data_IF_091993331685
#
_entry.id   IF_091993331685
#
_cell.length_a   1.000
_cell.length_b   1.000
_cell.length_c   1.000
_cell.angle_alpha   90.00
_cell.angle_beta   90.00
_cell.angle_gamma   90.00
#
_symmetry.space_group_name_H-M   'P 1'
#
loop_
_entity.id
_entity.type
_entity.pdbx_description
1 polymer ?
#
# COMPACT_ATOMS: atom_id res chain seq x y z
N UNK A 1 30.19 -33.04 -15.53
CA UNK A 1 28.95 -31.71 -14.71
C UNK A 1 29.17 -30.08 -15.34
N UNK A 2 27.93 -30.33 -16.14
CA UNK A 2 28.12 -28.86 -17.30
C UNK A 2 27.66 -27.79 -16.41
N UNK A 3 28.13 -26.62 -17.12
CA UNK A 3 27.31 -26.18 -16.42
C UNK A 3 26.12 -25.12 -17.50
N UNK A 4 25.13 -25.72 -16.97
CA UNK A 4 24.15 -24.97 -17.59
C UNK A 4 23.70 -23.47 -17.58
N UNK A 5 23.98 -22.78 -19.04
CA UNK A 5 24.10 -21.43 -19.01
C UNK A 5 22.22 -21.22 -18.89
N UNK A 6 21.90 -20.36 -17.84
CA UNK A 6 20.72 -19.99 -17.90
C UNK A 6 20.66 -18.95 -18.86
N UNK A 7 20.56 -19.03 -20.42
CA UNK A 7 20.50 -18.54 -21.32
C UNK A 7 19.03 -18.25 -21.59
N UNK A 8 18.04 -17.78 -20.58
CA UNK A 8 16.26 -17.31 -21.61
C UNK A 8 16.42 -16.21 -22.42
N UNK A 9 16.62 -17.10 -23.92
CA UNK A 9 16.98 -16.46 -25.49
C UNK A 9 15.58 -15.38 -25.35
N UNK A 10 14.48 -15.37 -24.45
CA UNK A 10 13.41 -14.80 -25.20
C UNK A 10 13.21 -13.07 -24.16
N UNK A 11 14.03 -12.91 -23.27
CA UNK A 11 14.30 -11.99 -22.49
C UNK A 11 15.44 -10.72 -23.44
N UNK A 12 16.21 -11.81 -24.29
CA UNK A 12 17.24 -10.85 -25.13
C UNK A 12 16.84 -10.09 -25.65
N UNK A 13 15.63 -9.64 -26.44
CA UNK A 13 15.32 -8.81 -27.27
C UNK A 13 14.22 -8.25 -26.81
N UNK A 14 14.03 -7.53 -25.66
CA UNK A 14 13.12 -6.47 -25.39
C UNK A 14 14.44 -5.87 -24.94
N UNK A 15 14.88 -5.08 -25.89
CA UNK A 15 15.11 -3.70 -26.19
C UNK A 15 14.24 -2.94 -26.55
N UNK A 16 13.96 -1.88 -24.81
CA UNK A 16 12.82 -1.29 -24.95
C UNK A 16 13.23 -0.16 -25.91
N UNK A 17 13.50 0.14 -27.07
CA UNK A 17 13.84 1.29 -27.99
C UNK A 17 12.38 1.74 -27.82
N UNK A 18 12.43 3.15 -27.98
CA UNK A 18 11.32 4.30 -28.22
C UNK A 18 10.10 4.12 -27.16
N UNK A 19 10.33 3.47 -26.40
CA UNK A 19 9.20 3.31 -25.03
C UNK A 19 9.58 4.49 -24.58
N UNK A 20 9.08 5.93 -24.08
CA UNK A 20 9.22 6.79 -22.80
C UNK A 20 8.80 6.10 -21.11
N UNK A 21 9.25 5.85 -20.33
CA UNK A 21 8.79 5.47 -19.46
C UNK A 21 7.42 5.90 -18.63
N UNK A 22 6.56 7.17 -19.44
CA UNK A 22 5.71 7.38 -19.16
C UNK A 22 4.36 6.93 -20.21
N UNK A 23 5.26 6.63 -21.66
CA UNK A 23 4.34 6.09 -21.81
C UNK A 23 4.14 4.09 -21.57
N UNK A 24 4.79 3.90 -20.84
CA UNK A 24 5.02 2.39 -20.26
C UNK A 24 3.96 2.63 -19.18
N UNK A 25 3.86 3.30 -18.55
CA UNK A 25 2.85 4.10 -17.00
C UNK A 25 1.72 4.12 -17.57
N UNK A 26 1.59 5.12 -18.77
CA UNK A 26 0.15 5.19 -18.83
C UNK A 26 -0.54 4.28 -19.66
N UNK A 27 -0.40 3.42 -20.64
CA UNK A 27 -0.76 2.21 -20.79
C UNK A 27 -1.61 1.22 -19.91
N UNK A 28 -1.20 1.39 -18.36
CA UNK A 28 -1.87 0.88 -17.59
C UNK A 28 -3.32 1.35 -16.82
N UNK A 29 -3.32 2.64 -17.26
CA UNK A 29 -3.72 3.66 -16.13
C UNK A 29 -4.85 4.32 -17.39
N UNK A 30 -5.72 3.71 -18.54
CA UNK A 30 -6.20 4.70 -19.45
C UNK A 30 -7.87 3.80 -18.66
N UNK A 31 -7.90 2.94 -17.75
CA UNK A 31 -9.29 2.30 -17.10
C UNK A 31 -10.15 2.52 -16.11
N UNK A 32 -10.24 4.12 -15.98
CA UNK A 32 -11.79 4.30 -15.21
C UNK A 32 -11.65 5.71 -15.26
N UNK A 33 -13.41 6.11 -15.13
CA UNK A 33 -13.79 7.77 -15.27
C UNK A 33 -15.03 7.45 -14.33
N UNK A 34 -14.96 8.78 -14.02
CA UNK A 34 -16.31 9.39 -13.66
C UNK A 34 -17.11 10.02 -12.01
N UNK A 35 -17.01 11.17 -11.60
CA UNK A 35 -17.74 11.79 -10.46
C UNK A 35 -18.81 11.51 -9.63
N UNK A 36 -18.48 11.63 -7.83
CA UNK A 36 -19.40 12.74 -7.48
C UNK A 36 -19.61 12.24 -5.70
N UNK A 37 -18.92 13.73 -5.34
CA UNK A 37 -19.49 13.35 -3.80
C UNK A 37 -19.17 13.60 -2.69
N UNK A 38 -18.39 15.08 -2.40
CA UNK A 38 -17.56 15.16 -0.92
C UNK A 38 -18.16 16.37 -0.33
N UNK A 39 -18.89 15.90 1.26
CA UNK A 39 -19.14 17.51 2.25
C UNK A 39 -18.78 16.71 3.59
N UNK A 40 -18.60 15.85 4.39
CA UNK A 40 -18.59 15.86 5.45
C UNK A 40 -17.13 15.59 5.91
N UNK A 41 -16.01 15.32 5.63
CA UNK A 41 -14.77 15.62 6.18
C UNK A 41 -13.48 16.05 5.78
N UNK A 42 -14.02 17.49 5.26
CA UNK A 42 -13.14 18.23 4.63
C UNK A 42 -11.78 18.87 5.11
N UNK A 43 -11.80 19.08 6.59
CA UNK A 43 -10.86 19.71 7.15
C UNK A 43 -9.84 18.90 7.53
N UNK A 44 -9.74 17.42 7.92
CA UNK A 44 -8.65 16.39 8.68
C UNK A 44 -8.13 16.25 7.30
N UNK A 45 -9.09 15.92 6.45
CA UNK A 45 -8.68 15.19 4.87
C UNK A 45 -7.51 16.53 3.85
N UNK A 46 -7.83 17.43 4.08
CA UNK A 46 -7.61 18.80 3.21
C UNK A 46 -5.91 19.47 4.30
N UNK A 47 -5.99 19.21 5.68
CA UNK A 47 -4.83 19.24 6.72
C UNK A 47 -3.42 18.28 6.25
N UNK A 48 -4.42 16.75 6.23
CA UNK A 48 -3.14 15.64 5.76
C UNK A 48 -2.85 16.19 4.18
N UNK A 49 -3.29 16.37 3.51
CA UNK A 49 -3.57 17.20 2.06
C UNK A 49 -2.78 18.18 1.38
N UNK A 50 -3.27 19.23 2.28
CA UNK A 50 -2.37 20.72 1.83
C UNK A 50 -1.45 20.85 2.58
N UNK A 51 -0.87 20.17 3.39
CA UNK A 51 0.56 20.03 4.56
C UNK A 51 1.42 19.22 3.62
N UNK A 52 1.13 18.20 2.56
CA UNK A 52 1.98 17.12 1.74
C UNK A 52 2.10 18.53 0.60
N UNK A 53 3.22 19.29 0.29
CA UNK A 53 3.55 20.20 -1.15
C UNK A 53 3.26 18.43 -2.22
N UNK A 54 2.71 19.08 -3.16
CA UNK A 54 2.66 19.24 -4.15
C UNK A 54 3.76 18.41 -4.72
N UNK A 55 3.77 17.25 -5.68
CA UNK A 55 5.11 16.42 -6.08
C UNK A 55 5.71 15.37 -4.68
N UNK A 56 6.91 14.44 -4.80
CA UNK A 56 6.85 13.51 -4.26
C UNK A 56 6.70 13.50 -2.41
N UNK A 57 6.86 14.18 -2.00
CA UNK A 57 6.74 14.29 -0.11
C UNK A 57 4.88 14.41 0.06
N UNK A 58 4.05 14.71 -1.06
CA UNK A 58 2.60 14.74 -1.01
C UNK A 58 1.98 12.94 -1.20
N UNK A 59 2.86 12.50 -2.44
CA UNK A 59 2.96 11.24 -1.73
C UNK A 59 3.48 10.34 -1.25
N UNK A 60 4.31 10.37 -0.51
CA UNK A 60 5.08 9.89 0.91
C UNK A 60 4.28 9.81 2.15
N UNK A 61 3.58 11.41 2.11
CA UNK A 61 2.81 11.41 3.34
C UNK A 61 1.63 10.66 3.27
N UNK A 62 1.33 10.31 1.77
CA UNK A 62 -0.04 10.22 1.53
C UNK A 62 0.07 8.24 1.78
N UNK A 63 1.11 7.38 1.60
CA UNK A 63 1.96 6.41 1.58
C UNK A 63 2.10 6.07 2.94
N UNK A 64 2.38 6.88 4.15
CA UNK A 64 2.77 7.00 5.21
C UNK A 64 1.51 7.34 6.28
N UNK A 65 -0.09 7.62 5.79
CA UNK A 65 -0.78 8.06 6.07
C UNK A 65 -1.70 5.82 6.30
N UNK A 66 -1.50 5.34 5.31
CA UNK A 66 -1.78 3.85 5.04
C UNK A 66 -1.13 3.03 5.88
N UNK A 67 0.43 3.09 5.72
CA UNK A 67 0.85 2.69 6.59
C UNK A 67 0.93 2.98 8.59
N UNK A 68 0.57 3.95 8.45
CA UNK A 68 0.07 4.01 9.89
C UNK A 68 -1.34 3.67 10.35
N UNK A 69 -2.34 3.28 9.29
CA UNK A 69 -3.72 2.92 9.77
C UNK A 69 -3.11 1.24 9.52
N UNK A 70 -2.40 0.82 9.04
CA UNK A 70 -2.04 -1.28 8.80
C UNK A 70 -0.63 -1.02 10.18
N UNK A 71 -0.54 -0.65 10.55
CA UNK A 71 0.45 -0.45 12.09
C UNK A 71 -0.30 -0.36 13.09
N UNK A 72 -1.46 0.29 13.25
CA UNK A 72 -2.37 0.42 14.29
C UNK A 72 -3.18 -0.88 14.15
N UNK A 73 -3.43 -1.00 12.90
CA UNK A 73 -4.54 -2.49 12.70
C UNK A 73 -4.00 -3.49 13.31
N UNK A 74 -3.09 -4.00 12.84
CA UNK A 74 -2.04 -5.42 13.22
C UNK A 74 -1.62 -4.95 14.83
N UNK A 75 -1.32 -4.14 15.12
CA UNK A 75 -0.90 -3.88 16.86
C UNK A 75 -1.92 -4.02 17.35
N UNK A 76 -3.78 -3.30 17.03
CA UNK A 76 -4.99 -3.66 18.02
C UNK A 76 -5.19 -4.89 17.56
N UNK A 77 -5.31 -6.07 16.40
CA UNK A 77 -5.23 -6.99 16.06
C UNK A 77 -4.97 -8.51 16.95
N UNK A 78 -3.87 -7.91 17.69
CA UNK A 78 -2.41 -8.66 18.28
C UNK A 78 -3.33 -9.05 20.17
N UNK A 79 -4.15 -7.71 20.30
CA UNK A 79 -4.67 -7.27 21.54
C UNK A 79 -5.77 -7.77 21.75
N UNK A 80 -7.01 -7.86 20.51
CA UNK A 80 -8.18 -7.53 20.59
C UNK A 80 -9.18 -8.63 20.02
N UNK A 81 -8.24 -9.34 18.98
CA UNK A 81 -8.99 -10.99 18.08
C UNK A 81 -8.61 -12.09 19.18
N UNK A 82 -9.54 -12.46 19.67
CA UNK A 82 -9.68 -13.86 20.78
C UNK A 82 -9.44 -14.68 19.23
N UNK A 83 -8.76 -15.88 19.87
CA UNK A 83 -8.67 -17.41 19.07
C UNK A 83 -7.78 -17.24 18.05
N UNK A 84 -7.03 -16.00 17.43
CA UNK A 84 -6.04 -16.18 16.50
C UNK A 84 -5.05 -17.55 16.87
N UNK A 85 -5.37 -18.18 15.41
CA UNK A 85 -4.36 -19.54 16.01
C UNK A 85 -2.94 -18.81 15.70
N UNK A 86 -1.76 -20.22 16.25
CA UNK A 86 -0.34 -19.89 16.15
C UNK A 86 0.34 -18.96 14.95
N UNK A 87 0.01 -19.42 13.77
CA UNK A 87 0.21 -19.34 12.24
C UNK A 87 -0.51 -17.59 12.52
N UNK A 88 -1.27 -17.63 12.21
CA UNK A 88 -1.78 -16.22 12.04
C UNK A 88 -1.41 -14.99 13.14
N UNK A 89 -1.40 -15.36 14.34
CA UNK A 89 -0.60 -14.69 15.68
C UNK A 89 0.78 -14.33 14.84
N UNK A 90 1.62 -14.95 14.55
CA UNK A 90 2.95 -15.30 14.08
C UNK A 90 3.37 -14.05 13.03
N UNK A 91 2.24 -14.51 11.77
CA UNK A 91 1.70 -13.71 10.72
C UNK A 91 1.70 -12.14 10.95
N UNK A 92 0.82 -12.18 11.66
CA UNK A 92 0.31 -10.53 12.42
C UNK A 92 1.41 -9.63 12.98
N UNK A 93 2.37 -10.88 13.70
CA UNK A 93 3.54 -9.75 14.31
C UNK A 93 3.91 -9.35 13.57
N UNK A 94 4.61 -10.69 12.36
CA UNK A 94 5.41 -9.78 10.99
C UNK A 94 5.22 -8.71 10.21
N UNK A 95 3.85 -8.49 10.36
CA UNK A 95 3.21 -8.03 9.49
C UNK A 95 3.11 -6.40 10.06
N UNK A 96 2.71 -6.04 11.15
CA UNK A 96 3.01 -5.12 12.40
C UNK A 96 4.65 -4.66 12.61
N UNK A 97 5.63 -5.58 12.16
CA UNK A 97 6.63 -5.10 12.58
C UNK A 97 7.75 -4.55 11.33
N UNK A 98 6.92 -4.77 9.99
CA UNK A 98 7.37 -4.79 8.61
C UNK A 98 6.63 -3.12 8.62
N UNK A 99 5.27 -3.06 8.61
CA UNK A 99 4.62 -1.80 8.81
C UNK A 99 4.74 -0.37 9.53
N UNK A 100 5.71 -0.82 10.81
CA UNK A 100 6.28 -0.02 11.62
C UNK A 100 7.77 0.34 10.78
N UNK A 101 8.56 -0.54 10.55
CA UNK A 101 9.88 -0.09 9.56
C UNK A 101 9.73 0.91 8.36
N UNK A 102 8.69 0.74 7.73
CA UNK A 102 8.22 1.35 6.35
C UNK A 102 7.56 2.52 6.79
N UNK A 103 6.73 3.06 8.34
CA UNK A 103 6.34 4.17 8.45
C UNK A 103 7.93 4.78 8.68
N UNK A 104 8.81 4.12 9.44
CA UNK A 104 9.97 4.41 9.94
C UNK A 104 10.51 5.15 8.81
N UNK A 105 10.84 4.19 7.64
CA UNK A 105 11.69 4.85 6.32
C UNK A 105 11.00 5.94 5.71
N UNK A 106 9.91 6.11 5.71
CA UNK A 106 8.98 6.55 4.90
C UNK A 106 9.19 8.27 5.24
N UNK A 107 8.98 7.88 6.86
CA UNK A 107 8.97 9.25 7.65
C UNK A 107 10.39 10.13 7.89
N UNK A 108 11.82 9.28 7.95
CA UNK A 108 12.75 9.66 7.38
C UNK A 108 13.50 9.83 6.24
N UNK A 109 12.55 9.54 4.97
CA UNK A 109 12.68 10.28 3.71
C UNK A 109 11.75 11.60 3.71
N UNK A 110 10.71 11.59 4.11
CA UNK A 110 10.17 12.61 4.05
C UNK A 110 10.75 13.88 4.42
N UNK A 111 11.19 13.80 6.18
CA UNK A 111 12.09 14.72 6.50
C UNK A 111 13.87 14.97 6.03
N UNK A 112 13.62 14.08 5.01
CA UNK A 112 14.94 14.54 4.03
C UNK A 112 14.84 15.02 3.36
N UNK A 113 13.79 14.90 2.83
CA UNK A 113 13.54 15.75 1.10
C UNK A 113 12.55 17.13 1.84
N UNK A 114 12.93 17.91 3.22
CA UNK A 114 12.57 18.87 3.91
C UNK A 114 11.02 18.99 3.76
N UNK A 115 10.44 18.16 3.78
CA UNK A 115 9.06 17.83 4.22
C UNK A 115 8.43 17.70 5.71
N UNK A 116 7.28 17.62 5.89
CA UNK A 116 7.14 17.56 7.15
C UNK A 116 6.20 16.25 7.02
N UNK A 117 6.31 15.13 7.86
CA UNK A 117 5.49 13.89 8.22
C UNK A 117 4.06 14.80 8.33
N UNK A 118 2.78 13.49 7.65
CA UNK A 118 1.75 13.82 8.59
C UNK A 118 1.73 13.03 9.90
N UNK A 119 0.88 13.54 10.40
CA UNK A 119 0.41 13.19 11.85
C UNK A 119 -0.32 11.95 11.83
N UNK A 120 -0.28 10.60 12.63
CA UNK A 120 -1.09 9.60 12.77
C UNK A 120 -2.30 9.84 13.26
N UNK A 121 -3.35 9.21 11.98
CA UNK A 121 -4.45 10.01 12.54
C UNK A 121 -5.19 8.65 13.68
N UNK A 122 -5.98 9.26 13.94
CA UNK A 122 -7.38 8.47 15.31
C UNK A 122 -7.95 7.08 14.24
N UNK A 123 -7.76 5.78 15.12
CA UNK A 123 -8.09 4.93 14.21
C UNK A 123 -9.38 4.06 14.58
N UNK A 124 -10.93 3.97 13.88
CA UNK A 124 -11.38 2.73 14.16
C UNK A 124 -11.76 1.28 13.37
N UNK A 125 -11.41 -0.14 13.97
CA UNK A 125 -11.48 -0.68 13.23
C UNK A 125 -13.01 -1.67 13.24
N UNK A 126 -13.92 -1.41 14.39
CA UNK A 126 -15.16 -1.79 14.76
C UNK A 126 -15.04 -3.38 14.94
N UNK A 127 -15.91 -4.05 13.88
CA UNK A 127 -16.13 -5.58 13.82
C UNK A 127 -14.52 -6.27 13.44
N UNK A 128 -14.06 -5.63 12.80
CA UNK A 128 -12.54 -5.97 12.36
C UNK A 128 -11.81 -7.28 13.48
N UNK A 129 -12.07 -7.04 14.45
CA UNK A 129 -11.43 -7.97 15.92
C UNK A 129 -12.75 -8.61 16.17
N UNK A 130 -13.77 -8.76 16.09
CA UNK A 130 -14.40 -10.12 16.46
C UNK A 130 -14.04 -11.36 16.16
N UNK A 131 -13.49 -11.81 15.48
CA UNK A 131 -12.41 -13.24 15.45
C UNK A 131 -11.77 -12.87 14.11
N UNK A 132 -11.16 -14.65 13.97
CA UNK A 132 -9.88 -14.34 13.17
C UNK A 132 -10.27 -14.19 11.76
N UNK A 133 -12.04 -14.56 11.10
CA UNK A 133 -12.01 -14.47 9.92
C UNK A 133 -12.76 -13.01 9.76
N UNK A 134 -13.11 -12.44 10.47
CA UNK A 134 -12.99 -10.66 10.52
C UNK A 134 -11.68 -9.98 10.16
N UNK A 135 -10.95 -10.82 11.06
CA UNK A 135 -9.36 -9.94 10.97
C UNK A 135 -8.49 -10.57 9.64
N UNK A 136 -8.68 -11.44 9.21
CA UNK A 136 -8.37 -11.99 8.05
C UNK A 136 -9.32 -11.29 6.76
N UNK A 137 -9.95 -11.11 6.66
CA UNK A 137 -10.61 -10.02 5.83
C UNK A 137 -10.75 -8.60 5.52
N UNK A 138 -10.33 -8.38 7.05
CA UNK A 138 -10.18 -6.71 6.92
C UNK A 138 -8.67 -6.11 6.74
N UNK A 139 -7.88 -7.52 6.86
CA UNK A 139 -6.69 -7.18 6.82
C UNK A 139 -6.43 -7.54 5.24
N UNK A 140 -7.13 -8.51 4.39
CA UNK A 140 -6.89 -8.29 2.90
C UNK A 140 -7.19 -7.30 2.45
N UNK A 141 -8.22 -6.04 3.07
CA UNK A 141 -9.22 -5.05 2.37
C UNK A 141 -7.35 -4.03 2.85
N UNK A 142 -6.69 -3.67 4.00
CA UNK A 142 -5.53 -3.09 4.30
C UNK A 142 -4.43 -3.65 2.94
N UNK A 143 -4.59 -4.60 2.91
CA UNK A 143 -3.21 -4.90 1.84
C UNK A 143 -3.22 -4.86 0.46
N UNK A 144 -4.36 -5.16 -0.17
CA UNK A 144 -4.71 -5.01 -1.52
C UNK A 144 -4.99 -3.30 -1.39
N UNK A 145 -5.83 -2.86 -0.80
CA UNK A 145 -5.11 -1.17 -0.65
C UNK A 145 -4.35 -0.47 -0.87
N UNK A 146 -3.26 -0.90 0.13
CA UNK A 146 -1.65 -0.54 0.15
C UNK A 146 -0.83 -0.76 -1.32
N UNK A 147 -0.70 -2.11 -1.35
CA UNK A 147 -0.45 -2.45 -3.36
C UNK A 147 -0.80 -1.83 -3.92
N UNK A 148 -2.36 -1.50 -4.02
CA UNK A 148 -2.79 -0.75 -5.47
C UNK A 148 -2.59 1.12 -5.01
N UNK A 149 -2.43 1.57 -3.69
CA UNK A 149 -1.90 2.62 -3.38
C UNK A 149 -0.59 3.17 -3.91
N UNK A 150 0.51 2.59 -3.73
CA UNK A 150 1.93 2.03 -4.25
C UNK A 150 1.82 2.05 -5.49
N UNK A 151 0.99 0.86 -6.39
CA UNK A 151 0.46 1.63 -7.68
C UNK A 151 0.29 2.33 -8.32
N UNK A 152 -0.56 2.89 -8.01
CA UNK A 152 -1.35 4.46 -8.46
C UNK A 152 -0.46 5.61 -8.22
N UNK A 153 -0.21 5.39 -7.29
CA UNK A 153 1.11 6.54 -6.62
C UNK A 153 2.36 6.76 -7.71
N UNK A 154 2.80 5.64 -7.59
CA UNK A 154 4.11 5.40 -8.86
C UNK A 154 4.14 6.20 -10.22
N UNK A 155 3.43 6.19 -10.69
CA UNK A 155 3.34 7.60 -12.00
C UNK A 155 3.60 8.76 -11.81
N UNK A 156 3.26 9.25 -10.27
CA UNK A 156 3.37 10.55 -9.76
C UNK A 156 4.83 10.86 -9.05
N UNK A 157 5.25 9.89 -9.14
CA UNK A 157 6.58 10.17 -8.33
C UNK A 157 7.71 10.54 -9.34
N UNK A 158 8.71 11.56 -9.05
CA UNK A 158 9.69 12.08 -9.88
C UNK A 158 11.29 11.81 -9.52
N UNK A 159 11.43 11.84 -8.16
CA UNK A 159 12.24 10.78 -7.46
C UNK A 159 12.90 10.22 -7.94
N UNK A 160 13.80 9.43 -8.61
CA UNK A 160 14.30 7.97 -8.36
C UNK A 160 14.55 7.45 -7.65
N UNK A 161 15.11 7.90 -6.46
CA UNK A 161 14.84 7.52 -4.97
C UNK A 161 14.18 7.36 -4.38
N UNK A 162 12.67 8.23 -4.51
CA UNK A 162 11.64 7.80 -3.93
C UNK A 162 10.84 6.65 -4.59
N UNK A 163 10.55 6.34 -5.88
CA UNK A 163 10.23 5.69 -6.66
C UNK A 163 11.62 4.39 -6.51
N UNK A 164 12.65 4.37 -6.24
CA UNK A 164 13.02 3.15 -5.69
C UNK A 164 12.29 2.53 -4.77
N UNK A 165 12.81 3.41 -3.45
CA UNK A 165 12.15 2.97 -2.25
C UNK A 165 10.70 2.28 -1.89
N UNK A 166 9.46 3.11 -3.28
CA UNK A 166 8.39 2.95 -3.17
C UNK A 166 7.81 1.62 -3.86
N UNK A 167 8.96 1.24 -5.23
CA UNK A 167 8.84 -0.23 -5.66
C UNK A 167 9.54 -1.41 -4.54
N UNK A 168 10.64 -0.75 -3.45
CA UNK A 168 11.06 -1.84 -2.58
C UNK A 168 9.56 -2.07 -1.55
N UNK A 169 8.93 -1.25 -1.06
CA UNK A 169 8.21 -1.26 0.18
C UNK A 169 6.83 -2.30 -1.10
N UNK A 170 6.03 -1.72 -2.07
CA UNK A 170 5.00 -2.32 -3.06
C UNK A 170 5.61 -4.16 -3.23
N UNK A 171 6.43 -4.50 -3.22
CA UNK A 171 6.66 -5.86 -3.89
C UNK A 171 6.45 -7.17 -2.03
N UNK A 172 6.90 -6.11 -0.74
CA UNK A 172 6.54 -6.43 0.25
C UNK A 172 5.10 -6.61 0.71
N UNK A 173 4.62 -5.43 0.46
CA UNK A 173 2.88 -5.29 0.09
C UNK A 173 1.96 -6.38 -0.35
N UNK A 174 2.70 -6.84 -1.44
CA UNK A 174 2.24 -8.06 -2.41
C UNK A 174 2.57 -9.21 -1.97
N UNK A 175 3.37 -9.01 -1.18
CA UNK A 175 3.97 -10.64 -0.49
C UNK A 175 2.63 -10.91 0.77
N UNK A 176 2.39 -9.79 1.38
CA UNK A 176 1.46 -9.52 2.92
C UNK A 176 -0.05 -9.71 1.87
N UNK A 177 -0.47 -9.04 1.23
CA UNK A 177 -1.41 -9.54 0.25
C UNK A 177 -1.64 -10.91 -0.34
N UNK A 178 -0.63 -11.40 -0.53
CA UNK A 178 -0.56 -12.92 -0.98
C UNK A 178 -0.92 -14.17 0.02
N UNK A 179 -0.48 -13.70 1.14
CA UNK A 179 -0.42 -14.45 2.19
C UNK A 179 -1.67 -14.30 2.94
N UNK A 180 -2.06 -13.14 3.16
CA UNK A 180 -3.41 -12.49 3.80
C UNK A 180 -4.24 -13.63 2.68
N UNK A 181 -4.60 -13.54 0.94
CA UNK A 181 -5.48 -13.88 0.14
C UNK A 181 -5.20 -15.58 0.55
N UNK A 182 -4.02 -16.07 0.78
CA UNK A 182 -4.03 -18.07 0.70
C UNK A 182 -4.79 -18.39 2.08
N UNK A 183 -4.65 -17.44 3.25
CA UNK A 183 -5.06 -17.95 4.89
C UNK A 183 -6.57 -17.83 4.73
N UNK A 184 -7.58 -17.00 3.73
CA UNK A 184 -8.66 -16.75 2.79
C UNK A 184 -9.22 -17.40 2.15
N UNK A 185 -8.48 -18.42 1.80
CA UNK A 185 -8.51 -19.63 0.67
C UNK A 185 -9.13 -18.97 -0.77
N UNK A 186 -8.34 -18.03 -0.81
CA UNK A 186 -8.27 -16.96 -1.88
C UNK A 186 -6.62 -17.28 -3.05
N UNK A 187 -7.15 -16.82 -4.37
CA UNK A 187 -5.94 -16.82 -4.55
C UNK A 187 -5.12 -16.24 -4.58
N UNK A 188 -3.51 -16.28 -4.44
CA UNK A 188 -2.06 -15.46 -4.28
C UNK A 188 -2.57 -14.11 -5.05
N UNK A 189 -3.03 -14.36 -6.18
CA UNK A 189 -3.14 -12.63 -6.70
C UNK A 189 -3.88 -13.05 -7.70
N UNK A 190 -5.54 -12.05 -7.89
CA UNK A 190 -6.87 -12.50 -9.14
C UNK A 190 -5.96 -11.91 -9.76
N UNK A 191 -5.14 -11.82 -10.62
CA UNK A 191 -4.50 -11.20 -11.75
C UNK A 191 -3.11 -11.23 -12.20
N UNK A 192 -2.52 -11.48 -13.05
CA UNK A 192 -0.60 -11.45 -13.06
C UNK A 192 -0.65 -10.29 -12.91
N UNK A 193 -1.43 -9.10 -13.14
CA UNK A 193 -1.03 -7.71 -12.75
C UNK A 193 -1.45 -6.97 -11.67
N UNK A 194 -1.45 -6.64 -10.48
CA UNK A 194 -1.83 -5.78 -10.24
C UNK A 194 -2.25 -3.98 -10.14
N UNK A 195 -3.57 -3.72 -10.13
CA UNK A 195 -3.91 -2.63 -10.54
C UNK A 195 -3.61 -1.41 -9.69
N UNK A 196 -2.64 -0.29 -10.45
CA UNK A 196 -3.03 0.68 -9.53
C UNK A 196 -4.34 1.04 -8.91
N UNK A 197 -4.61 1.96 -8.06
CA UNK A 197 -5.92 3.04 -7.63
C UNK A 197 -5.64 4.02 -7.65
N UNK A 198 -6.92 4.94 -7.92
CA UNK A 198 -6.77 6.87 -7.68
C UNK A 198 -6.62 7.17 -6.29
N UNK A 199 -5.89 7.91 -5.85
CA UNK A 199 -5.95 8.33 -4.78
C UNK A 199 -7.52 8.87 -3.99
N UNK A 200 -8.73 9.24 -4.90
CA UNK A 200 -9.95 9.23 -4.49
C UNK A 200 -10.17 7.50 -3.82
N UNK A 201 -10.20 7.00 -4.65
CA UNK A 201 -10.34 5.72 -4.39
C UNK A 201 -9.96 4.85 -2.99
N UNK A 202 -8.82 4.76 -2.89
CA UNK A 202 -8.07 4.72 -1.47
C UNK A 202 -8.26 5.69 -0.50
N UNK A 203 -8.91 7.00 -0.42
CA UNK A 203 -9.59 7.51 0.38
C UNK A 203 -10.56 7.28 0.80
N UNK A 204 -11.69 6.58 0.01
CA UNK A 204 -12.57 6.11 -0.02
C UNK A 204 -12.82 4.74 0.96
N UNK A 205 -11.86 3.96 0.96
CA UNK A 205 -11.46 3.08 0.83
C UNK A 205 -11.00 2.85 3.12
N UNK A 206 -10.48 3.61 2.77
CA UNK A 206 -9.64 3.84 3.96
C UNK A 206 -10.81 4.52 4.96
N UNK A 207 -11.50 5.47 4.68
CA UNK A 207 -12.88 6.35 5.38
C UNK A 207 -13.06 5.81 6.61
N UNK A 208 -13.60 4.55 6.07
CA UNK A 208 -14.49 3.60 7.74
C UNK A 208 -13.60 3.44 8.99
N UNK A 209 -12.32 3.51 8.58
CA UNK A 209 -10.71 2.92 9.68
C UNK A 209 -10.62 4.39 10.40
N UNK A 210 -10.74 5.86 9.65
CA UNK A 210 -10.50 7.02 10.55
C UNK A 210 -11.45 7.21 11.39
N UNK A 211 -10.99 7.86 12.15
CA UNK A 211 -11.87 8.40 13.66
C UNK A 211 -11.48 10.04 13.06
N UNK A 212 -12.99 10.33 12.40
CA UNK A 212 -13.35 11.50 12.79
C UNK A 212 -13.10 12.80 13.80
#
# INVERSE_FOLDING_TARGET
MSKENMTAPELANIEVKGMTRESFMLKSAIAAGSVYGLSTVAPFVNQAFAQGGGGDVGVLNFALTLEYLETAFYTQALKQVKGLDSDTMKLATTLRDNEAEHVSAITATIKKLGGKPVAQPGVDFGEAFANQKSFLMTAQVFEDLGVGAYNGAAPSIKSKEVLAAAGSIVQVEGRHAGVIRLLNGQKIAETPFDKGIEKSQVLEKAKPFIKG
#
